data_IF_294539802576
#
_entry.id   IF_294539802576
#
_cell.length_a   1.000
_cell.length_b   1.000
_cell.length_c   1.000
_cell.angle_alpha   90.00
_cell.angle_beta   90.00
_cell.angle_gamma   90.00
#
_symmetry.space_group_name_H-M   'P 1'
#
loop_
_entity.id
_entity.type
_entity.pdbx_description
1 polymer ?
#
# COMPACT_ATOMS: atom_id res chain seq x y z
N UNK A 1 19.90 -2.97 -23.76
CA UNK A 1 19.51 -2.45 -25.35
C UNK A 1 20.47 -1.71 -25.74
N UNK A 2 20.83 -1.74 -27.71
CA UNK A 2 21.88 -0.49 -27.92
C UNK A 2 21.04 0.12 -27.85
N UNK A 3 21.72 1.91 -27.92
CA UNK A 3 21.33 2.77 -28.06
C UNK A 3 20.69 3.20 -29.16
N UNK A 4 19.22 3.59 -28.66
CA UNK A 4 18.26 4.26 -29.87
C UNK A 4 18.42 5.66 -30.92
N UNK A 5 18.86 5.48 -32.27
CA UNK A 5 19.32 6.54 -32.64
C UNK A 5 17.79 7.00 -33.22
N UNK A 6 17.63 8.10 -33.11
CA UNK A 6 16.19 8.77 -33.14
C UNK A 6 16.19 9.51 -34.74
N UNK A 7 15.88 9.32 -35.35
CA UNK A 7 16.24 10.50 -36.76
C UNK A 7 15.13 11.30 -37.11
N UNK A 8 14.92 12.27 -37.36
CA UNK A 8 14.18 13.13 -38.12
C UNK A 8 13.09 12.28 -38.89
N UNK A 9 11.82 12.83 -38.71
CA UNK A 9 10.75 11.97 -39.73
C UNK A 9 10.66 12.70 -40.46
N UNK A 10 10.47 12.56 -42.07
CA UNK A 10 10.42 13.82 -42.77
C UNK A 10 8.89 13.42 -43.35
N UNK A 11 8.06 12.97 -43.59
CA UNK A 11 6.96 12.05 -43.77
C UNK A 11 6.05 10.90 -43.13
N UNK A 12 5.12 11.35 -42.46
CA UNK A 12 4.44 10.09 -41.87
C UNK A 12 3.88 8.95 -43.26
N UNK A 13 4.54 7.74 -43.03
CA UNK A 13 4.27 6.67 -44.08
C UNK A 13 2.38 6.34 -43.92
N UNK A 14 1.66 6.48 -44.75
CA UNK A 14 0.52 5.85 -44.73
C UNK A 14 -0.05 4.31 -44.37
N UNK A 15 0.99 3.32 -44.47
CA UNK A 15 1.07 2.21 -43.88
C UNK A 15 1.55 1.80 -42.75
N UNK A 16 2.37 2.63 -42.17
CA UNK A 16 3.17 2.36 -40.93
C UNK A 16 2.46 2.92 -39.46
N UNK A 17 2.73 2.23 -38.47
CA UNK A 17 1.97 2.20 -37.57
C UNK A 17 3.19 3.40 -36.71
N UNK A 18 2.30 4.36 -35.78
CA UNK A 18 3.62 5.71 -35.68
C UNK A 18 2.30 5.68 -34.59
N UNK A 19 3.34 6.12 -33.22
CA UNK A 19 3.46 6.32 -31.66
C UNK A 19 3.36 7.91 -31.79
N UNK A 20 2.43 9.33 -31.81
CA UNK A 20 3.14 9.91 -31.59
C UNK A 20 2.92 10.78 -29.60
N UNK A 21 4.32 11.30 -30.01
CA UNK A 21 4.59 12.06 -28.46
C UNK A 21 4.27 13.44 -28.29
N UNK A 22 3.39 13.98 -27.76
CA UNK A 22 3.09 15.36 -27.53
C UNK A 22 3.91 15.53 -26.59
N UNK A 23 5.45 16.14 -26.33
CA UNK A 23 5.77 17.15 -25.57
C UNK A 23 5.56 17.95 -25.06
N UNK A 24 4.52 19.29 -24.94
CA UNK A 24 3.86 20.17 -24.66
C UNK A 24 2.52 19.68 -23.92
N UNK A 25 2.10 18.57 -24.06
CA UNK A 25 0.71 18.16 -22.65
C UNK A 25 1.81 17.48 -21.98
N UNK A 26 1.07 18.13 -20.70
CA UNK A 26 1.40 17.20 -19.33
C UNK A 26 0.64 16.76 -18.72
N UNK A 27 0.51 15.92 -18.09
CA UNK A 27 -0.61 15.13 -16.99
C UNK A 27 0.09 15.06 -15.62
N UNK A 28 -0.20 14.04 -14.95
CA UNK A 28 -0.15 14.41 -13.24
C UNK A 28 1.60 13.89 -13.23
N UNK A 29 2.26 14.07 -12.35
CA UNK A 29 4.14 13.81 -11.93
C UNK A 29 3.61 12.59 -11.33
N UNK A 30 4.91 11.56 -11.44
CA UNK A 30 5.05 10.24 -11.23
C UNK A 30 4.92 10.46 -9.46
N UNK A 31 5.19 9.91 -8.77
CA UNK A 31 5.53 9.61 -7.53
C UNK A 31 6.69 8.30 -7.32
N UNK A 32 6.00 7.25 -7.87
CA UNK A 32 6.97 6.35 -8.46
C UNK A 32 6.33 4.76 -8.20
N UNK A 33 7.06 3.65 -8.69
CA UNK A 33 7.19 2.73 -8.42
C UNK A 33 7.62 1.63 -7.08
N UNK A 34 6.81 0.75 -6.42
CA UNK A 34 7.09 -0.13 -5.26
C UNK A 34 6.52 -0.95 -4.87
N UNK A 35 6.68 -1.92 -3.83
CA UNK A 35 5.94 -3.04 -3.43
C UNK A 35 6.26 -2.75 -1.75
N UNK A 36 5.40 -4.02 -0.62
CA UNK A 36 4.92 -3.91 0.27
C UNK A 36 5.95 -4.87 1.35
N UNK A 37 6.03 -3.80 2.20
CA UNK A 37 7.07 -4.84 3.12
C UNK A 37 6.35 -5.12 4.53
N UNK A 38 5.91 -6.10 4.20
CA UNK A 38 4.65 -7.05 5.09
C UNK A 38 5.67 -7.72 5.66
N UNK A 39 5.19 -8.42 6.75
CA UNK A 39 5.94 -9.40 7.85
C UNK A 39 6.07 -10.68 7.27
N UNK A 40 5.57 -10.84 6.04
CA UNK A 40 5.62 -12.48 5.20
C UNK A 40 6.98 -11.56 4.44
N UNK A 41 7.02 -10.44 4.34
CA UNK A 41 8.23 -10.49 2.82
C UNK A 41 9.84 -10.47 3.85
N UNK A 42 9.62 -9.83 5.09
CA UNK A 42 10.66 -9.37 5.52
C UNK A 42 11.16 -11.15 6.18
N UNK A 43 10.50 -12.09 6.95
CA UNK A 43 10.65 -12.98 7.34
C UNK A 43 11.71 -13.95 6.38
N UNK A 44 11.27 -13.69 4.92
CA UNK A 44 11.75 -14.87 3.52
C UNK A 44 12.80 -13.84 3.43
N UNK A 45 12.62 -12.22 3.64
CA UNK A 45 13.96 -11.82 3.09
C UNK A 45 14.97 -12.34 4.49
N UNK A 46 15.10 -12.27 5.26
CA UNK A 46 15.89 -12.57 6.83
C UNK A 46 16.06 -14.00 6.50
N UNK A 47 15.03 -14.66 5.96
CA UNK A 47 15.69 -16.46 5.78
C UNK A 47 17.01 -16.55 5.25
N UNK A 48 17.16 -15.69 4.11
CA UNK A 48 17.99 -15.68 2.90
C UNK A 48 19.37 -15.79 3.62
N UNK A 49 20.34 -15.87 2.92
CA UNK A 49 21.91 -15.88 3.79
C UNK A 49 22.20 -14.53 3.00
N UNK A 50 22.98 -13.54 3.78
CA UNK A 50 23.57 -12.65 3.31
C UNK A 50 23.75 -11.59 2.43
N UNK A 51 24.41 -12.59 1.50
CA UNK A 51 24.59 -11.92 0.04
C UNK A 51 23.70 -12.07 -0.51
N UNK A 52 22.28 -12.84 -0.57
CA UNK A 52 20.95 -12.76 -1.19
C UNK A 52 20.25 -11.96 -0.85
N UNK A 53 20.03 -11.79 0.58
CA UNK A 53 19.41 -10.31 1.00
C UNK A 53 19.88 -8.95 0.68
N UNK A 54 20.83 -8.87 -0.06
CA UNK A 54 21.52 -7.68 -0.52
C UNK A 54 21.13 -8.03 -2.05
N UNK A 55 21.37 -9.08 -2.49
CA UNK A 55 20.92 -9.34 -4.13
C UNK A 55 18.99 -8.94 -4.45
N UNK A 56 18.42 -9.33 -3.72
CA UNK A 56 16.87 -8.97 -3.31
C UNK A 56 16.86 -7.65 -3.18
N UNK A 57 17.62 -6.84 -2.26
CA UNK A 57 17.51 -5.45 -1.97
C UNK A 57 18.17 -4.62 -3.31
N UNK A 58 18.43 -5.05 -4.26
CA UNK A 58 19.46 -4.25 -5.16
C UNK A 58 18.49 -4.74 -6.75
N UNK A 59 17.87 -5.70 -6.78
CA UNK A 59 16.72 -6.02 -7.68
C UNK A 59 15.64 -5.41 -7.63
N UNK A 60 15.31 -4.41 -6.49
CA UNK A 60 14.26 -3.99 -6.45
C UNK A 60 14.79 -2.18 -6.33
N UNK A 61 15.77 -2.22 -5.50
CA UNK A 61 15.92 -1.03 -5.04
C UNK A 61 17.50 0.01 -5.62
N UNK A 62 18.51 -0.53 -6.25
CA UNK A 62 19.69 -0.73 -7.08
C UNK A 62 18.69 0.71 -8.37
N UNK A 63 20.04 1.32 -8.95
CA UNK A 63 19.70 2.10 -10.27
C UNK A 63 19.02 1.46 -11.89
N UNK A 64 18.58 1.86 -12.52
CA UNK A 64 17.85 0.70 -13.33
C UNK A 64 19.38 0.77 -14.51
N UNK A 65 20.01 1.58 -14.01
CA UNK A 65 21.96 1.11 -14.50
C UNK A 65 22.69 0.47 -14.61
N UNK A 66 22.34 0.18 -12.98
CA UNK A 66 23.29 -1.39 -12.39
C UNK A 66 22.12 -2.30 -12.25
N UNK A 67 20.98 -2.71 -13.66
CA UNK A 67 19.93 -3.84 -12.94
C UNK A 67 19.38 -3.50 -12.58
N UNK A 68 18.50 -2.84 -11.57
CA UNK A 68 17.65 -2.44 -10.37
C UNK A 68 16.71 -2.51 -10.70
N UNK A 69 15.58 -2.32 -10.85
CA UNK A 69 14.04 -1.57 -10.97
C UNK A 69 13.60 -0.48 -10.63
N UNK A 70 14.69 0.05 -9.30
CA UNK A 70 14.89 1.53 -9.07
C UNK A 70 13.35 2.06 -8.26
N UNK A 71 12.99 1.20 -7.33
CA UNK A 71 11.91 1.18 -6.69
C UNK A 71 11.85 3.01 -5.55
N UNK A 72 10.88 3.66 -5.48
CA UNK A 72 11.05 5.15 -4.68
C UNK A 72 10.14 4.91 -3.93
N UNK A 73 8.86 4.18 -4.12
CA UNK A 73 7.90 4.46 -3.16
C UNK A 73 7.38 2.70 -2.26
N UNK A 74 7.33 2.81 -1.38
CA UNK A 74 6.70 1.30 -0.38
C UNK A 74 5.40 1.21 0.06
N UNK A 75 5.07 0.06 0.84
CA UNK A 75 3.47 0.35 1.36
C UNK A 75 4.19 -0.49 3.12
N UNK A 76 4.09 -0.29 3.81
CA UNK A 76 3.76 -0.75 4.83
C UNK A 76 3.08 -1.11 5.81
N UNK A 77 2.43 -2.22 6.60
CA UNK A 77 1.31 -2.77 7.32
C UNK A 77 1.44 -1.74 8.82
N UNK A 78 -0.12 -1.10 9.04
CA UNK A 78 0.25 -1.19 10.60
C UNK A 78 -0.47 -1.86 11.85
N UNK A 79 0.75 -2.24 12.34
CA UNK A 79 0.34 -3.49 12.79
C UNK A 79 0.05 -4.84 11.77
N UNK A 80 -0.62 -6.48 12.33
CA UNK A 80 -0.72 -7.37 11.34
C UNK A 80 -2.04 -7.18 10.32
N UNK A 81 -1.14 -7.73 9.40
CA UNK A 81 -2.23 -7.98 7.90
C UNK A 81 -2.24 -9.68 7.75
N UNK A 82 -3.20 -10.26 6.55
CA UNK A 82 -3.18 -11.94 6.05
C UNK A 82 -1.72 -12.17 6.16
N UNK A 83 -0.82 -11.35 5.59
CA UNK A 83 0.77 -12.11 5.26
C UNK A 83 1.30 -11.70 6.49
N UNK A 84 1.37 -12.66 7.42
CA UNK A 84 1.87 -13.25 8.61
C UNK A 84 1.89 -14.54 9.02
N UNK A 85 2.83 -14.67 10.05
CA UNK A 85 2.87 -15.98 10.52
C UNK A 85 2.21 -16.66 11.37
N UNK A 86 1.78 -18.02 11.57
CA UNK A 86 1.44 -18.56 12.87
C UNK A 86 -0.23 -18.47 12.94
N UNK A 87 -0.77 -18.41 11.91
CA UNK A 87 -2.47 -18.52 12.07
C UNK A 87 -3.13 -17.53 12.87
N UNK A 88 -4.48 -17.27 12.75
CA UNK A 88 -5.18 -16.14 13.57
C UNK A 88 -4.68 -15.91 15.01
N UNK A 89 -4.23 -16.30 15.95
CA UNK A 89 -3.77 -16.26 17.00
C UNK A 89 -2.33 -15.26 17.15
N UNK A 90 -2.10 -15.02 15.75
CA UNK A 90 -0.84 -13.85 15.70
C UNK A 90 -0.91 -12.74 15.27
N UNK A 91 -2.46 -12.11 15.24
CA UNK A 91 -2.83 -10.86 14.83
C UNK A 91 -2.19 -9.76 16.07
N UNK A 92 -1.59 -8.90 15.83
CA UNK A 92 -0.71 -7.87 16.47
C UNK A 92 -1.33 -6.74 16.51
N UNK A 93 -1.60 -5.44 17.52
CA UNK A 93 -1.27 -4.15 17.05
C UNK A 93 -0.29 -3.81 17.91
N UNK A 94 -0.24 -2.03 17.65
CA UNK A 94 1.07 -1.95 18.76
C UNK A 94 0.32 -0.93 20.27
N UNK A 95 -1.27 -1.48 20.40
CA UNK A 95 -1.57 -1.13 21.88
C UNK A 95 -2.59 -2.45 21.91
N UNK A 96 -1.97 -3.24 22.86
CA UNK A 96 -2.99 -4.77 23.29
C UNK A 96 -3.73 -4.35 24.61
N UNK A 97 -2.78 -3.22 25.41
CA UNK A 97 -4.16 -3.16 26.48
C UNK A 97 -5.49 -2.48 26.27
N UNK A 98 -5.57 -3.61 26.36
CA UNK A 98 -7.78 -3.12 26.49
C UNK A 98 -8.32 -2.13 27.32
N UNK A 99 -8.90 -0.89 26.70
CA UNK A 99 -9.60 0.17 27.44
C UNK A 99 -8.25 0.83 27.67
N UNK A 100 -7.19 1.10 27.18
CA UNK A 100 -5.72 2.35 27.39
C UNK A 100 -6.22 3.27 26.20
N UNK A 101 -7.39 3.93 26.50
CA UNK A 101 -7.78 5.53 25.66
C UNK A 101 -6.16 6.51 25.44
N UNK A 102 -5.66 6.45 26.64
CA UNK A 102 -4.63 7.62 26.85
C UNK A 102 -3.13 6.39 25.62
N UNK A 103 -3.12 5.70 25.61
CA UNK A 103 -1.85 5.08 25.00
C UNK A 103 -0.84 4.64 26.12
N UNK A 104 -0.94 4.52 26.55
CA UNK A 104 -0.03 4.36 27.63
C UNK A 104 1.09 3.53 27.92
N UNK A 105 0.36 2.21 27.37
CA UNK A 105 0.97 0.81 27.06
C UNK A 105 1.28 0.95 25.42
N UNK A 106 0.92 1.70 24.34
CA UNK A 106 1.67 1.59 23.15
C UNK A 106 2.85 1.61 22.86
N UNK A 107 3.52 0.66 22.17
CA UNK A 107 4.72 0.16 21.80
C UNK A 107 5.44 0.98 20.73
N UNK A 108 6.04 2.22 21.64
CA UNK A 108 6.65 3.20 20.49
C UNK A 108 8.20 2.78 20.48
N UNK A 109 8.55 1.11 21.10
CA UNK A 109 9.46 0.86 20.14
C UNK A 109 9.31 -0.07 18.79
N UNK A 110 8.03 -0.28 18.52
CA UNK A 110 8.00 -1.10 17.48
C UNK A 110 8.54 -2.50 17.27
N UNK A 111 8.78 -2.87 18.64
CA UNK A 111 9.83 -4.10 18.56
C UNK A 111 9.35 -4.80 17.73
N UNK A 112 8.25 -5.22 17.85
CA UNK A 112 7.43 -6.35 16.65
C UNK A 112 8.29 -6.41 15.45
N UNK A 113 8.14 -5.40 14.58
CA UNK A 113 8.18 -4.70 13.48
C UNK A 113 9.92 -5.02 13.42
N UNK A 114 10.88 -4.21 14.60
CA UNK A 114 12.40 -4.50 14.15
C UNK A 114 12.38 -6.18 14.37
N UNK A 115 11.50 -6.70 15.32
CA UNK A 115 12.68 -8.14 15.08
C UNK A 115 12.17 -9.20 14.30
N UNK A 116 10.77 -9.24 13.29
CA UNK A 116 10.72 -9.90 12.61
C UNK A 116 10.84 -9.04 10.76
N UNK A 117 11.93 -8.37 11.15
CA UNK A 117 12.85 -7.37 10.13
C UNK A 117 12.02 -6.43 8.85
N UNK A 118 10.89 -6.17 9.29
CA UNK A 118 10.12 -5.08 8.23
C UNK A 118 10.68 -3.74 8.84
N UNK A 119 11.04 -3.06 9.53
CA UNK A 119 12.44 -1.92 9.97
C UNK A 119 13.82 -2.10 9.14
N UNK A 120 14.26 -3.25 9.59
CA UNK A 120 15.66 -3.50 8.94
C UNK A 120 15.99 -3.67 7.37
N UNK A 121 14.34 -4.68 6.83
CA UNK A 121 14.27 -4.39 5.13
C UNK A 121 14.10 -3.01 5.07
N UNK A 122 13.36 -2.18 5.72
CA UNK A 122 12.99 -0.99 4.77
C UNK A 122 14.23 0.24 4.34
N UNK A 123 15.09 -0.18 5.94
CA UNK A 123 16.40 0.43 5.84
C UNK A 123 17.56 -0.02 5.37
N UNK A 124 17.47 -1.61 4.21
CA UNK A 124 18.33 -2.17 3.78
C UNK A 124 17.89 -1.17 2.17
N UNK A 125 16.59 -1.19 2.42
CA UNK A 125 15.94 -0.35 0.24
C UNK A 125 16.39 1.39 0.79
N UNK A 126 15.99 1.94 1.91
CA UNK A 126 16.85 3.59 2.26
C UNK A 126 18.12 3.54 1.66
N UNK A 127 18.93 2.73 2.45
CA UNK A 127 20.77 2.61 1.55
C UNK A 127 20.70 2.02 0.54
N UNK A 128 19.89 1.63 0.00
CA UNK A 128 20.67 0.98 -1.53
C UNK A 128 20.07 2.43 -2.01
N UNK A 129 18.84 3.14 -1.68
CA UNK A 129 18.67 4.33 -3.05
C UNK A 129 19.12 5.58 -2.74
N UNK A 130 19.77 6.03 -1.47
CA UNK A 130 20.34 6.89 -1.22
C UNK A 130 22.10 7.09 -1.86
N UNK A 131 22.37 6.01 -2.76
CA UNK A 131 23.75 5.55 -3.72
C UNK A 131 23.57 6.01 -5.13
N UNK A 132 22.70 6.34 -5.07
CA UNK A 132 22.20 6.80 -6.78
C UNK A 132 21.11 7.64 -6.93
N UNK A 133 19.61 8.08 -6.14
CA UNK A 133 18.95 9.24 -6.14
C UNK A 133 19.30 10.14 -4.81
N UNK A 134 18.95 11.35 -5.00
CA UNK A 134 18.45 12.37 -4.15
C UNK A 134 16.90 12.16 -3.64
N UNK A 135 16.47 11.43 -3.87
CA UNK A 135 14.64 10.99 -3.10
C UNK A 135 14.84 10.22 -2.63
N UNK A 136 13.84 9.99 -1.88
CA UNK A 136 13.56 9.11 -0.41
C UNK A 136 12.85 8.04 -0.63
N UNK A 137 13.01 6.95 0.19
CA UNK A 137 12.05 5.82 -0.02
C UNK A 137 10.45 7.01 0.15
N UNK A 138 9.46 6.59 -0.79
CA UNK A 138 8.09 7.03 -0.49
C UNK A 138 7.35 5.96 0.30
N UNK A 139 7.52 6.04 1.73
CA UNK A 139 6.47 5.18 2.68
C UNK A 139 5.15 5.20 2.75
N UNK A 140 3.97 4.75 1.89
CA UNK A 140 2.82 4.36 2.84
C UNK A 140 2.62 3.58 3.78
N UNK A 141 1.33 3.92 4.83
CA UNK A 141 1.46 3.32 5.54
C UNK A 141 -0.23 2.55 5.98
N UNK A 142 -0.70 1.63 6.27
CA UNK A 142 -1.96 1.10 5.62
C UNK A 142 -2.36 0.16 7.14
N UNK A 143 -3.51 0.74 8.13
CA UNK A 143 -3.84 -1.03 8.82
C UNK A 143 -4.87 -1.27 8.24
N UNK A 144 -4.21 -2.68 8.92
CA UNK A 144 -5.86 -3.82 8.56
C UNK A 144 -6.94 -4.01 9.56
N UNK A 145 -6.50 -3.44 11.11
CA UNK A 145 -7.44 -3.63 11.69
C UNK A 145 -7.14 -1.93 13.01
N UNK A 146 -7.85 -1.83 13.64
CA UNK A 146 -7.81 -0.71 14.72
C UNK A 146 -7.44 -1.94 15.72
N UNK A 147 -6.89 -1.82 16.90
CA UNK A 147 -7.14 -2.83 18.29
C UNK A 147 -8.50 -3.36 18.32
N UNK A 148 -8.18 -4.99 18.85
CA UNK A 148 -9.28 -5.62 19.24
C UNK A 148 -10.57 -4.48 20.41
N UNK A 149 -9.74 -3.81 20.82
CA UNK A 149 -10.93 -3.51 22.14
C UNK A 149 -11.28 -1.71 21.82
N UNK A 150 -10.72 -1.50 20.52
CA UNK A 150 -11.12 -0.10 19.44
C UNK A 150 -12.45 0.01 18.82
N UNK A 151 -12.78 -1.35 18.34
CA UNK A 151 -13.96 -2.19 17.33
C UNK A 151 -15.23 -2.48 18.22
N UNK A 152 -16.07 -2.24 17.59
CA UNK A 152 -17.10 -2.85 17.61
C UNK A 152 -17.49 -4.07 17.71
N UNK A 153 -17.93 -4.97 18.49
CA UNK A 153 -18.15 -6.22 19.29
C UNK A 153 -18.79 -7.09 17.70
N UNK A 154 -18.60 -8.42 17.22
CA UNK A 154 -19.49 -8.86 16.66
C UNK A 154 -20.41 -10.52 17.35
N UNK A 155 -21.22 -10.58 18.03
CA UNK A 155 -21.50 -11.37 18.63
C UNK A 155 -20.84 -11.21 19.90
N UNK A 156 -20.78 -10.06 20.67
CA UNK A 156 -20.22 -10.00 22.01
C UNK A 156 -18.37 -9.87 21.69
N UNK A 157 -18.18 -10.18 20.55
CA UNK A 157 -16.68 -10.72 20.55
C UNK A 157 -16.15 -9.36 19.78
N UNK A 158 -15.11 -8.86 20.56
CA UNK A 158 -14.30 -7.71 20.25
C UNK A 158 -12.72 -8.63 19.14
N UNK A 159 -12.52 -8.14 17.77
CA UNK A 159 -11.38 -8.74 17.06
C UNK A 159 -10.71 -8.20 16.20
N UNK A 160 -9.89 -8.37 16.24
CA UNK A 160 -9.29 -7.66 14.73
C UNK A 160 -9.43 -8.33 13.53
N UNK A 161 -10.17 -9.37 13.51
CA UNK A 161 -10.44 -10.41 12.23
C UNK A 161 -12.23 -10.33 11.94
N UNK A 162 -13.04 -9.99 12.89
CA UNK A 162 -13.95 -9.13 12.76
C UNK A 162 -14.61 -8.28 12.55
N UNK A 163 -15.48 -7.44 11.82
CA UNK A 163 -16.14 -6.29 12.05
C UNK A 163 -17.67 -5.99 11.84
N UNK A 164 -18.03 -5.00 12.58
CA UNK A 164 -19.54 -4.76 12.77
C UNK A 164 -19.48 -4.06 11.34
N UNK A 165 -20.76 -3.94 11.12
CA UNK A 165 -21.73 -3.59 9.60
C UNK A 165 -22.99 -2.58 10.32
N UNK A 166 -22.88 -0.97 9.60
CA UNK A 166 -22.07 -1.02 8.59
C UNK A 166 -20.89 -0.13 8.93
N UNK A 167 -20.14 0.04 10.35
CA UNK A 167 -18.71 0.61 10.23
C UNK A 167 -18.05 -0.41 11.50
N UNK A 168 -16.84 -0.75 11.72
CA UNK A 168 -16.52 -1.49 12.18
C UNK A 168 -15.91 -0.87 14.02
N UNK A 169 -15.42 0.42 13.85
CA UNK A 169 -14.60 1.26 14.21
C UNK A 169 -15.62 1.82 15.77
N UNK A 170 -15.32 1.55 16.80
CA UNK A 170 -15.97 1.94 17.67
C UNK A 170 -16.37 3.64 17.76
N UNK A 171 -17.19 4.35 17.64
CA UNK A 171 -17.34 5.81 18.12
C UNK A 171 -16.34 6.78 18.96
N UNK A 172 -16.44 5.53 20.03
CA UNK A 172 -16.09 6.44 21.72
C UNK A 172 -14.94 6.16 21.22
N UNK A 173 -13.96 5.20 20.51
CA UNK A 173 -12.78 4.75 20.08
C UNK A 173 -12.15 6.01 18.74
N UNK A 174 -12.76 6.51 18.17
CA UNK A 174 -11.73 7.14 16.93
C UNK A 174 -11.15 8.26 17.67
N UNK A 175 -10.92 8.89 18.39
CA UNK A 175 -10.04 9.78 19.18
C UNK A 175 -8.74 9.03 19.49
N UNK A 176 -8.86 8.38 20.47
CA UNK A 176 -7.59 7.39 20.58
C UNK A 176 -7.27 6.75 19.29
N UNK A 177 -7.58 5.79 18.73
CA UNK A 177 -7.21 5.84 17.16
C UNK A 177 -6.47 6.68 16.07
N UNK A 178 -7.15 7.90 16.00
CA UNK A 178 -6.25 8.96 15.71
C UNK A 178 -5.21 9.18 16.04
N UNK A 179 -4.74 9.10 17.61
CA UNK A 179 -3.76 9.22 18.10
C UNK A 179 -2.87 7.63 17.86
N UNK A 180 -3.36 6.85 17.73
CA UNK A 180 -2.41 5.37 17.57
C UNK A 180 -1.95 5.45 16.33
N UNK A 181 -2.70 6.02 14.79
CA UNK A 181 -1.64 6.41 13.43
C UNK A 181 -0.52 7.87 13.87
N UNK A 182 -0.72 8.62 15.00
CA UNK A 182 0.79 9.42 15.20
C UNK A 182 1.63 9.02 16.07
N UNK A 183 0.85 8.07 17.25
CA UNK A 183 2.02 7.34 17.64
C UNK A 183 2.83 6.29 16.73
N UNK A 184 2.17 5.50 16.13
CA UNK A 184 3.05 4.65 14.62
C UNK A 184 4.42 5.43 13.92
N UNK A 185 3.36 7.07 13.39
CA UNK A 185 4.24 7.42 12.51
C UNK A 185 5.39 7.92 13.38
N UNK A 186 5.48 8.44 14.67
CA UNK A 186 6.22 9.01 15.49
C UNK A 186 7.05 7.61 15.98
N UNK A 187 6.62 6.79 16.01
CA UNK A 187 7.91 5.35 16.45
C UNK A 187 8.69 5.26 15.41
N UNK A 188 8.30 5.50 13.99
CA UNK A 188 9.01 5.13 12.53
C UNK A 188 9.76 5.85 12.32
N UNK A 189 9.11 7.38 12.82
CA UNK A 189 10.29 8.43 12.60
C UNK A 189 11.71 8.71 13.51
N UNK A 190 11.28 7.89 14.97
CA UNK A 190 12.65 7.75 16.28
C UNK A 190 13.43 6.39 15.46
N UNK A 191 12.92 5.87 14.86
CA UNK A 191 13.82 4.94 13.90
C UNK A 191 14.20 5.16 12.56
N UNK A 192 14.36 7.09 12.31
CA UNK A 192 14.56 7.11 10.98
C UNK A 192 13.92 6.78 9.49
N UNK A 193 13.06 6.47 9.86
CA UNK A 193 11.92 6.04 8.60
C UNK A 193 10.61 7.26 8.88
N UNK A 194 10.61 8.45 7.98
CA UNK A 194 9.58 9.16 7.53
C UNK A 194 8.48 8.51 6.54
N UNK A 195 7.59 8.22 7.41
CA UNK A 195 6.30 7.85 6.66
C UNK A 195 5.70 8.78 6.11
N UNK A 196 5.78 8.67 4.57
CA UNK A 196 5.15 9.90 2.97
C UNK A 196 3.58 9.92 3.57
N UNK A 197 2.80 9.16 3.76
CA UNK A 197 1.36 9.36 3.65
C UNK A 197 1.01 7.95 4.48
N UNK A 198 -0.43 7.54 4.50
CA UNK A 198 -1.40 6.68 5.49
C UNK A 198 -2.37 6.89 5.01
N UNK A 199 -3.12 5.36 4.95
CA UNK A 199 -4.50 5.06 4.42
C UNK A 199 -5.19 4.73 5.57
N UNK A 200 -6.31 5.04 5.62
CA UNK A 200 -7.07 5.29 6.46
C UNK A 200 -7.24 4.37 6.71
N UNK A 201 -7.80 3.05 5.69
CA UNK A 201 -8.15 1.68 6.35
C UNK A 201 -7.98 0.77 5.11
N UNK A 202 -7.14 -0.57 5.41
CA UNK A 202 -7.02 -1.40 3.96
C UNK A 202 -8.38 -1.80 3.80
N UNK A 203 -8.69 -1.90 2.41
CA UNK A 203 -10.53 -2.46 1.98
C UNK A 203 -11.41 -2.37 3.20
N UNK A 204 -11.50 -0.72 2.83
CA UNK A 204 -12.56 -0.57 3.72
C UNK A 204 -14.44 -0.90 3.44
N UNK A 205 -14.38 -1.58 2.40
CA UNK A 205 -15.00 -2.59 2.25
C UNK A 205 -15.30 -4.55 2.15
N UNK A 206 -14.34 -4.51 2.67
CA UNK A 206 -13.98 -6.00 2.55
C UNK A 206 -14.36 -6.98 3.99
N UNK A 207 -16.26 -7.02 4.00
CA UNK A 207 -16.44 -7.30 5.35
C UNK A 207 -16.65 -8.74 5.20
N UNK A 208 -16.45 -9.65 4.17
CA UNK A 208 -16.31 -10.99 4.05
C UNK A 208 -14.84 -11.68 4.44
N UNK A 209 -14.04 -11.23 4.32
CA UNK A 209 -12.17 -11.76 4.70
C UNK A 209 -12.35 -12.08 5.96
N UNK A 210 -11.01 -13.12 5.82
CA UNK A 210 -11.10 -13.71 7.21
C UNK A 210 -9.80 -13.47 8.18
N UNK A 211 -9.75 -12.55 7.51
CA UNK A 211 -8.23 -11.69 8.21
C UNK A 211 -8.38 -10.55 8.69
N UNK A 212 -7.04 -9.61 9.72
CA UNK A 212 -7.55 -8.58 9.77
C UNK A 212 -8.43 -7.89 9.13
N UNK A 213 -9.65 -6.85 9.26
CA UNK A 213 -10.36 -6.00 8.63
C UNK A 213 -11.35 -5.17 9.57
N UNK A 214 -11.19 -4.07 9.03
CA UNK A 214 -12.36 -3.14 9.66
C UNK A 214 -13.38 -2.54 8.86
N UNK A 215 -14.80 -2.40 8.77
CA UNK A 215 -15.11 -1.46 7.68
C UNK A 215 -15.79 -0.01 7.71
N UNK A 216 -16.04 0.53 6.75
CA UNK A 216 -16.19 2.29 6.70
C UNK A 216 -17.12 2.12 5.83
N UNK A 217 -18.31 2.83 5.83
CA UNK A 217 -19.19 3.43 5.15
C UNK A 217 -18.41 4.93 4.97
N UNK A 218 -18.14 5.40 3.19
CA UNK A 218 -17.19 6.82 3.30
C UNK A 218 -17.89 7.94 4.08
N UNK A 219 -19.04 8.23 4.33
CA UNK A 219 -19.14 9.08 5.60
C UNK A 219 -18.68 9.01 6.83
N UNK A 220 -18.89 7.32 6.95
CA UNK A 220 -18.38 7.55 8.74
C UNK A 220 -16.47 7.67 8.60
N UNK A 221 -15.86 7.18 7.40
CA UNK A 221 -14.56 7.67 7.38
C UNK A 221 -14.63 9.12 6.92
N UNK A 222 -15.23 9.93 6.70
CA UNK A 222 -15.33 11.36 6.33
C UNK A 222 -15.32 11.83 7.64
N UNK A 223 -16.23 11.53 8.30
CA UNK A 223 -16.39 12.36 9.63
C UNK A 223 -15.41 11.51 10.78
N UNK A 224 -14.84 10.50 10.78
CA UNK A 224 -13.75 9.92 11.23
C UNK A 224 -12.13 10.98 11.00
N UNK A 225 -12.25 11.19 9.58
CA UNK A 225 -10.98 12.00 9.37
C UNK A 225 -11.17 13.35 9.62
N UNK A 226 -12.29 13.99 8.98
CA UNK A 226 -12.76 15.43 9.99
C UNK A 226 -12.53 15.74 11.30
N UNK A 227 -13.13 14.75 12.26
CA UNK A 227 -12.98 14.71 13.65
C UNK A 227 -12.11 14.76 14.43
N UNK A 228 -11.16 13.78 14.10
CA UNK A 228 -10.38 13.03 14.84
C UNK A 228 -9.04 12.28 14.52
N UNK A 229 -8.78 12.17 13.21
CA UNK A 229 -7.52 11.70 12.69
C UNK A 229 -6.86 13.15 11.66
N UNK A 230 -7.81 13.88 10.90
CA UNK A 230 -7.46 15.15 10.49
C UNK A 230 -6.48 16.22 11.12
N UNK A 231 -7.53 16.33 12.37
CA UNK A 231 -6.85 17.65 13.45
C UNK A 231 -5.74 16.88 13.88
N UNK A 232 -5.62 15.63 14.41
CA UNK A 232 -4.54 14.94 15.08
C UNK A 232 -3.27 15.43 14.30
N UNK A 233 -3.13 14.57 12.85
CA UNK A 233 -2.08 14.39 12.04
C UNK A 233 -1.79 15.94 11.72
N UNK A 234 -2.69 16.81 11.29
CA UNK A 234 -2.27 18.11 10.70
C UNK A 234 -1.31 19.20 12.05
N UNK A 235 -1.69 18.72 13.34
CA UNK A 235 -1.11 19.18 14.18
C UNK A 235 0.17 18.36 14.66
N UNK A 236 0.51 17.23 14.70
CA UNK A 236 1.69 16.75 15.28
C UNK A 236 2.17 16.13 14.18
N UNK A 237 1.74 15.61 12.33
CA UNK A 237 2.54 15.22 11.30
C UNK A 237 2.01 16.00 9.89
N UNK A 238 2.14 17.27 9.93
CA UNK A 238 1.88 17.92 8.74
C UNK A 238 1.79 17.77 7.48
N UNK A 239 2.74 17.03 7.25
CA UNK A 239 3.64 16.84 6.01
C UNK A 239 2.88 15.40 5.80
N UNK A 240 2.59 14.29 6.61
CA UNK A 240 2.24 13.27 6.08
C UNK A 240 0.51 13.05 5.51
N UNK A 241 0.33 12.28 4.02
CA UNK A 241 -0.59 12.47 3.49
C UNK A 241 -1.53 11.58 3.92
N UNK A 242 -2.71 12.14 3.62
CA UNK A 242 -3.96 11.00 4.25
C UNK A 242 -4.92 10.82 3.17
N UNK A 243 -4.97 9.52 2.76
CA UNK A 243 -5.32 8.67 1.82
C UNK A 243 -6.69 8.14 2.06
N UNK A 244 -7.77 8.21 1.52
CA UNK A 244 -9.07 7.43 1.83
C UNK A 244 -8.96 6.29 0.31
N UNK A 245 -10.41 5.74 0.83
CA UNK A 245 -10.27 4.32 0.46
C UNK A 245 -10.19 3.49 0.30
N UNK A 246 -8.88 2.75 -0.10
CA UNK A 246 -7.72 1.84 -0.03
C UNK A 246 -8.24 0.24 -0.58
N UNK A 247 -8.91 0.64 -1.89
CA UNK A 247 -9.92 -0.29 -2.05
C UNK A 247 -9.95 -0.51 -3.84
N UNK A 248 -10.85 -1.21 -4.52
CA UNK A 248 -11.03 -1.94 -5.46
C UNK A 248 -11.33 -0.13 -6.47
N UNK A 249 -10.60 -0.28 -7.48
CA UNK A 249 -11.19 0.67 -8.72
C UNK A 249 -12.74 0.55 -9.56
N UNK A 250 -13.18 -0.94 -8.67
CA UNK A 250 -14.69 -0.49 -9.62
C UNK A 250 -15.87 0.00 -8.46
N UNK A 251 -15.14 0.41 -7.47
CA UNK A 251 -16.31 1.02 -6.11
C UNK A 251 -15.11 2.60 -6.12
N UNK A 252 -14.29 2.82 -6.20
CA UNK A 252 -13.31 4.38 -6.37
C UNK A 252 -14.59 5.71 -6.33
N UNK A 253 -14.93 5.72 -7.84
CA UNK A 253 -15.72 7.27 -8.01
C UNK A 253 -16.97 7.06 -6.91
N UNK A 254 -17.71 5.85 -6.31
CA UNK A 254 -18.53 6.16 -5.26
C UNK A 254 -18.52 6.27 -4.02
N UNK A 255 -17.13 5.60 -3.82
CA UNK A 255 -16.89 6.22 -2.39
C UNK A 255 -15.78 7.74 -2.59
N UNK A 256 -15.51 7.96 -3.56
CA UNK A 256 -14.79 9.29 -3.39
C UNK A 256 -15.80 10.45 -3.35
N UNK A 257 -17.22 10.02 -4.28
CA UNK A 257 -18.17 10.98 -3.87
C UNK A 257 -19.39 11.29 -2.74
N UNK A 258 -18.90 9.96 -1.56
CA UNK A 258 -19.15 10.53 -0.48
C UNK A 258 -18.22 10.97 0.31
N UNK A 259 -16.72 10.35 0.58
CA UNK A 259 -15.44 10.85 0.98
C UNK A 259 -15.39 12.72 0.96
N UNK A 260 -15.75 13.22 -0.42
CA UNK A 260 -15.77 14.02 -0.91
C UNK A 260 -16.90 15.06 -0.38
N UNK A 261 -18.00 14.40 -0.19
CA UNK A 261 -19.48 15.53 0.20
C UNK A 261 -19.42 16.77 0.88
N UNK A 262 -18.53 16.42 1.66
CA UNK A 262 -18.38 17.17 2.80
C UNK A 262 -16.88 18.32 2.65
N UNK A 263 -16.98 19.52 1.98
CA UNK A 263 -15.88 19.63 2.07
C UNK A 263 -14.39 20.47 3.21
N UNK A 264 -15.13 20.21 4.15
CA UNK A 264 -14.28 20.57 5.55
C UNK A 264 -13.68 19.15 6.16
N UNK A 265 -14.28 17.53 5.77
CA UNK A 265 -13.41 16.68 5.24
C UNK A 265 -12.78 16.49 4.22
N UNK A 266 -13.02 16.68 3.12
CA UNK A 266 -12.18 17.00 1.53
C UNK A 266 -11.21 17.15 1.87
N UNK A 267 -11.21 18.59 2.97
CA UNK A 267 -9.30 19.27 2.73
C UNK A 267 -8.63 18.44 3.69
N UNK A 268 -9.04 17.60 4.34
CA UNK A 268 -7.90 16.61 5.15
C UNK A 268 -7.07 15.42 4.17
N UNK A 269 -8.22 14.98 3.29
CA UNK A 269 -7.48 14.19 1.83
C UNK A 269 -6.38 14.87 0.96
N UNK A 270 -5.38 13.96 0.46
CA UNK A 270 -4.44 14.22 0.10
C UNK A 270 -5.18 13.34 -1.01
N UNK A 271 -5.57 11.91 -1.29
CA UNK A 271 -5.68 11.45 -2.67
C UNK A 271 -6.72 10.03 -2.13
N UNK A 272 -6.13 9.34 -2.96
CA UNK A 272 -7.35 8.50 -2.80
C UNK A 272 -6.71 6.89 -3.53
N UNK A 273 -6.43 5.54 -2.59
CA UNK A 273 -5.73 4.85 -2.59
C UNK A 273 -6.83 3.77 -3.31
N UNK A 274 -6.25 2.99 -4.65
CA UNK A 274 -7.03 2.09 -5.24
C UNK A 274 -5.96 0.55 -5.40
N UNK A 275 -6.72 -0.48 -5.53
CA UNK A 275 -6.33 -1.77 -5.65
C UNK A 275 -6.66 -2.47 -6.84
N UNK A 276 -6.22 -3.49 -7.47
CA UNK A 276 -6.61 -4.13 -8.97
C UNK A 276 -7.72 -4.97 -9.07
N UNK A 277 -8.36 -5.85 -7.74
CA UNK A 277 -8.65 -6.73 -7.25
C UNK A 277 -10.30 -6.86 -8.65
N UNK A 278 -10.63 -5.74 -8.29
CA UNK A 278 -12.00 -5.43 -9.29
C UNK A 278 -12.14 -5.08 -10.98
N UNK A 279 -10.72 -5.54 -11.45
CA UNK A 279 -10.42 -5.10 -12.50
C UNK A 279 -9.72 -4.01 -12.68
N UNK A 280 -9.51 -3.47 -14.05
CA UNK A 280 -9.22 -2.10 -14.69
C UNK A 280 -9.99 -0.80 -14.12
N UNK A 281 -11.11 -1.10 -14.57
CA UNK A 281 -12.41 0.26 -14.33
C UNK A 281 -11.72 1.75 -14.45
N UNK A 282 -11.24 2.31 -15.55
CA UNK A 282 -10.43 3.04 -15.62
C UNK A 282 -11.70 4.33 -15.58
N UNK A 283 -12.58 4.30 -16.55
CA UNK A 283 -13.73 5.12 -16.31
C UNK A 283 -13.76 5.35 -15.02
N UNK A 284 -13.94 4.76 -14.23
CA UNK A 284 -14.13 5.08 -12.39
C UNK A 284 -13.01 6.02 -12.06
N UNK A 285 -11.54 5.34 -12.79
CA UNK A 285 -10.80 6.79 -12.25
C UNK A 285 -10.40 7.67 -12.65
N UNK A 286 -10.55 8.12 -14.08
CA UNK A 286 -11.25 9.18 -14.78
C UNK A 286 -12.30 10.09 -14.00
N UNK A 287 -13.16 9.56 -13.27
CA UNK A 287 -14.35 9.92 -12.89
C UNK A 287 -13.85 10.99 -12.05
N UNK A 288 -13.14 9.79 -11.22
CA UNK A 288 -12.56 9.98 -9.71
C UNK A 288 -11.50 11.44 -9.80
N UNK A 289 -11.04 11.60 -11.10
CA UNK A 289 -9.98 12.60 -10.86
C UNK A 289 -10.90 13.70 -11.02
N UNK A 290 -11.60 13.67 -12.11
CA UNK A 290 -12.81 14.80 -12.79
C UNK A 290 -13.62 15.33 -11.32
N UNK A 291 -13.94 14.55 -10.60
CA UNK A 291 -14.79 15.01 -9.49
C UNK A 291 -13.78 15.70 -8.48
N UNK A 292 -12.16 15.78 -7.88
CA UNK A 292 -11.62 16.23 -7.11
C UNK A 292 -9.59 16.50 -7.73
N UNK A 293 -10.00 17.16 -9.25
CA UNK A 293 -8.73 16.76 -9.63
C UNK A 293 -7.68 17.72 -8.55
N UNK A 294 -7.42 18.23 -7.59
CA UNK A 294 -6.85 18.22 -6.81
C UNK A 294 -6.03 17.39 -5.94
N UNK A 295 -6.74 16.20 -6.21
CA UNK A 295 -6.16 14.50 -5.13
C UNK A 295 -5.45 14.12 -6.45
N UNK A 296 -4.70 13.33 -5.65
CA UNK A 296 -3.91 12.14 -6.86
C UNK A 296 -4.17 10.87 -6.26
N UNK A 297 -4.65 10.16 -7.24
CA UNK A 297 -5.01 8.67 -7.13
C UNK A 297 -3.79 7.92 -7.02
N UNK A 298 -3.25 6.92 -6.04
CA UNK A 298 -1.86 5.90 -6.08
C UNK A 298 -2.83 4.90 -5.86
N UNK A 299 -2.18 3.80 -7.06
CA UNK A 299 -2.14 1.89 -7.07
C UNK A 299 -1.27 1.92 -5.52
N UNK A 300 -2.29 1.39 -4.62
CA UNK A 300 -1.41 1.01 -3.24
C UNK A 300 -1.61 -0.33 -3.01
N UNK A 301 -2.28 -1.34 -3.92
CA UNK A 301 -1.94 -2.58 -3.99
C UNK A 301 -2.34 -3.47 -5.03
N UNK A 302 -2.25 -4.87 -5.40
CA UNK A 302 -2.17 -5.26 -6.78
C UNK A 302 -1.49 -6.49 -6.55
N UNK A 303 -1.95 -7.98 -6.13
CA UNK A 303 -1.20 -9.10 -6.77
C UNK A 303 -1.63 -10.11 -7.00
N UNK A 304 -0.61 -11.23 -8.32
CA UNK A 304 -1.23 -12.12 -8.71
C UNK A 304 -1.38 -13.15 -7.82
N UNK A 305 -2.60 -13.74 -7.59
CA UNK A 305 -3.54 -14.21 -6.85
C UNK A 305 -4.49 -15.54 -7.63
N UNK A 306 -4.91 -16.90 -7.32
CA UNK A 306 -4.00 -17.41 -5.45
C UNK A 306 -2.99 -18.01 -6.60
N UNK A 307 -1.77 -18.66 -5.68
CA UNK A 307 -1.22 -19.25 -5.65
C UNK A 307 0.69 -18.88 -6.68
N UNK A 308 1.62 -19.72 -6.11
CA UNK A 308 2.96 -19.07 -7.06
C UNK A 308 3.26 -20.18 -8.24
N UNK A 309 4.09 -19.23 -9.23
CA UNK A 309 4.75 -19.82 -10.08
C UNK A 309 5.94 -19.68 -9.71
N UNK A 310 6.37 -20.81 -9.76
CA UNK A 310 7.90 -21.46 -9.33
C UNK A 310 8.65 -22.64 -10.16
N UNK A 311 9.84 -21.94 -10.65
CA UNK A 311 10.77 -23.08 -11.49
C UNK A 311 10.06 -23.33 -13.02
N UNK A 312 8.73 -22.44 -13.39
CA UNK A 312 8.29 -22.83 -14.61
C UNK A 312 9.25 -22.20 -15.49
N UNK A 313 9.37 -23.68 -16.88
CA UNK A 313 10.25 -23.17 -17.75
C UNK A 313 9.72 -22.43 -18.71
N UNK A 314 8.31 -23.17 -19.26
CA UNK A 314 7.81 -22.68 -20.32
C UNK A 314 7.47 -21.10 -19.97
N UNK A 315 7.51 -20.29 -20.68
CA UNK A 315 7.10 -18.62 -20.80
C UNK A 315 5.42 -18.74 -20.46
N UNK A 316 4.42 -19.49 -21.68
CA UNK A 316 3.46 -19.60 -21.67
C UNK A 316 2.85 -19.90 -20.26
N UNK A 317 3.62 -20.20 -19.38
CA UNK A 317 2.64 -20.86 -17.63
C UNK A 317 3.15 -18.96 -17.21
N UNK A 318 4.10 -18.56 -16.82
CA UNK A 318 4.44 -17.13 -16.41
C UNK A 318 3.97 -16.42 -16.81
N UNK A 319 3.91 -15.94 -18.48
CA UNK A 319 4.09 -14.51 -18.98
C UNK A 319 3.14 -13.88 -18.94
N UNK A 320 1.75 -14.19 -18.80
CA UNK A 320 0.28 -13.82 -18.40
C UNK A 320 0.81 -13.33 -16.93
N UNK A 321 1.09 -13.32 -15.88
CA UNK A 321 0.89 -12.60 -14.62
C UNK A 321 2.01 -11.52 -14.78
N UNK A 322 2.82 -10.90 -16.02
CA UNK A 322 3.90 -10.03 -16.56
C UNK A 322 2.77 -8.46 -17.36
N UNK A 323 2.32 -9.72 -17.79
CA UNK A 323 1.09 -9.11 -18.81
C UNK A 323 0.15 -8.31 -18.18
N UNK A 324 -0.56 -8.98 -17.11
CA UNK A 324 -1.41 -8.45 -15.70
C UNK A 324 -0.84 -7.30 -15.44
N UNK A 325 0.41 -6.98 -14.97
CA UNK A 325 1.01 -6.11 -14.19
C UNK A 325 1.32 -4.74 -15.68
N UNK A 326 1.72 -5.60 -16.30
CA UNK A 326 2.07 -4.40 -17.25
C UNK A 326 1.09 -3.40 -17.88
N UNK A 327 -0.27 -4.33 -18.16
CA UNK A 327 -1.36 -3.79 -18.59
C UNK A 327 -1.87 -2.96 -17.39
N UNK A 328 -2.16 -3.16 -16.17
CA UNK A 328 -2.43 -2.61 -14.96
C UNK A 328 -2.24 -1.42 -14.76
N UNK A 329 -0.83 -1.41 -14.86
CA UNK A 329 0.27 -0.08 -14.46
C UNK A 329 0.31 0.61 -15.77
N UNK A 330 0.41 0.53 -17.17
CA UNK A 330 0.13 1.30 -17.93
C UNK A 330 -1.75 2.07 -18.21
N UNK A 331 -3.11 1.24 -17.80
CA UNK A 331 -4.34 2.13 -17.89
C UNK A 331 -3.92 2.82 -16.62
N UNK A 332 -3.52 2.75 -15.32
CA UNK A 332 -3.03 3.06 -13.92
C UNK A 332 -2.71 4.71 -14.06
N UNK A 333 -1.11 4.55 -14.89
CA UNK A 333 -0.60 5.69 -15.24
C UNK A 333 -1.59 6.59 -16.69
N UNK A 334 -2.12 5.83 -17.51
CA UNK A 334 -3.04 6.64 -18.44
C UNK A 334 -4.13 7.02 -17.77
N UNK A 335 -4.32 6.54 -16.97
CA UNK A 335 -6.12 7.59 -16.12
C UNK A 335 -5.23 8.30 -14.50
N UNK A 336 -4.42 9.06 -14.87
CA UNK A 336 -4.14 9.76 -13.42
C UNK A 336 -3.47 9.48 -12.50
N UNK A 337 -3.07 7.96 -12.18
CA UNK A 337 -2.75 7.66 -10.81
C UNK A 337 -0.86 7.58 -10.83
N UNK A 338 -0.77 8.49 -9.94
CA UNK A 338 0.55 9.35 -9.63
C UNK A 338 1.47 8.02 -9.04
N UNK A 339 1.55 6.83 -8.95
CA UNK A 339 2.07 5.59 -8.98
C UNK A 339 1.86 4.42 -8.77
N UNK A 340 2.46 3.03 -8.49
CA UNK A 340 1.99 2.13 -8.51
C UNK A 340 2.73 0.91 -7.68
N UNK A 341 2.18 0.46 -6.56
CA UNK A 341 2.63 -1.19 -5.54
C UNK A 341 2.55 -1.91 -5.84
N UNK A 342 3.16 -2.86 -5.78
CA UNK A 342 3.42 -4.14 -6.11
C UNK A 342 2.54 -4.60 -4.59
N UNK A 343 2.22 -5.61 -4.25
CA UNK A 343 1.88 -6.58 -2.99
C UNK A 343 3.36 -6.83 -2.61
N UNK A 344 3.62 -8.25 -1.70
CA UNK A 344 4.25 -8.63 -1.18
C UNK A 344 5.83 -8.21 -1.95
N UNK A 345 7.13 -7.99 -1.87
CA UNK A 345 8.22 -7.88 -2.28
C UNK A 345 8.62 -9.06 -2.45
N UNK A 346 8.22 -9.89 -1.57
CA UNK A 346 9.17 -11.70 -1.79
C UNK A 346 7.95 -12.30 -0.60
N UNK A 347 7.78 -13.64 -1.17
CA UNK A 347 7.30 -14.55 -0.97
C UNK A 347 8.40 -16.02 -0.99
N UNK A 348 7.84 -17.16 0.04
CA UNK A 348 8.15 -18.36 -0.35
C UNK A 348 7.61 -19.24 -1.30
N UNK A 349 8.06 -20.51 -2.00
CA UNK A 349 7.73 -21.60 -2.71
C UNK A 349 6.06 -21.43 -3.03
N UNK A 350 5.66 -21.44 -1.48
CA UNK A 350 4.34 -21.64 -1.13
C UNK A 350 3.64 -20.29 -1.45
N UNK A 351 3.36 -18.96 -1.61
CA UNK A 351 3.30 -18.22 -1.39
C UNK A 351 2.78 -17.42 -0.46
N UNK A 352 3.79 -17.62 0.79
CA UNK A 352 3.57 -16.99 2.00
C UNK A 352 4.68 -16.30 2.78
N UNK A 353 4.40 -16.97 3.75
CA UNK A 353 3.89 -17.15 5.19
C UNK A 353 1.96 -16.49 5.16
N UNK A 354 1.60 -16.92 5.06
CA UNK A 354 -0.04 -16.18 5.33
C UNK A 354 -0.77 -17.25 6.24
N UNK A 355 -1.41 -16.46 7.32
CA UNK A 355 -2.05 -16.79 8.45
C UNK A 355 -3.11 -17.55 8.24
N UNK A 356 -4.01 -17.30 7.12
CA UNK A 356 -5.42 -18.02 6.92
C UNK A 356 -5.19 -18.48 5.52
N UNK A 357 -3.68 -19.28 4.98
CA UNK A 357 -3.80 -19.36 3.37
C UNK A 357 -4.31 -18.98 2.50
N UNK A 358 -4.42 -17.46 2.56
CA UNK A 358 -4.73 -16.47 1.10
C UNK A 358 -3.37 -16.64 0.70
N UNK A 359 -2.80 -17.62 -0.31
CA UNK A 359 -1.92 -17.72 -1.33
C UNK A 359 -1.69 -16.92 -2.23
N UNK A 360 -0.29 -16.59 -2.48
CA UNK A 360 0.42 -14.91 -3.33
C UNK A 360 0.99 -15.32 -3.75
N UNK A 361 1.19 -14.98 -5.47
CA UNK A 361 2.63 -14.59 -5.96
C UNK A 361 3.23 -14.11 -5.11
N UNK A 362 4.66 -13.58 -5.89
CA UNK A 362 5.09 -12.39 -5.48
C UNK A 362 6.39 -12.29 -6.84
N UNK A 363 6.93 -10.99 -7.29
CA UNK A 363 7.91 -11.27 -8.04
C UNK A 363 9.09 -11.94 -7.73
N UNK A 364 9.60 -11.86 -6.70
CA UNK A 364 10.99 -12.39 -6.70
C UNK A 364 10.27 -13.58 -5.57
N UNK A 365 10.54 -15.22 -5.52
CA UNK A 365 10.46 -16.64 -4.70
C UNK A 365 11.48 -16.76 -3.67
N UNK A 366 11.49 -17.02 -2.54
CA UNK A 366 12.90 -17.03 -1.64
C UNK A 366 12.46 -18.72 -1.78
N UNK A 367 13.25 -19.73 -1.87
CA UNK A 367 13.78 -20.86 -1.92
C UNK A 367 14.57 -21.69 -0.50
#
# INVERSE_FOLDING_TARGET
MPPIDLKPLSELGHSERHVLLQRRERHQEILGFGGAFTEAAALNWQSLSPSDQRRVIRLYFASPEDGGLGYTVGRVPIGSCDFGPGGVNRTYSFAEEAGDTHLHHFDDSMQHDVDNGIIPMIHAAMAELERWTADSLSLVASPWSPPAWMKLPVGGVQSMIRTAQPNGLDPAKQRPYAHYFSRFLSGYAARGIDVWGVTIQNEAEAADVGWEKCVYTADYMASFVKEHLGPVLREEHPRVKIIGFDHNKDHVLTYARGLYADPAAAHYFDGIGMHWYGGLNTDNLDGTHALAPDKFLLATEACNCPGVIYEAEAAAEWWQRAEHLGMDILQDLLHWSVGWIDWNLILDTTGGPNHLGNRCDANLIAD
#
